data_IF_419224523167
#
_entry.id   IF_419224523167
#
_cell.length_a   1.000
_cell.length_b   1.000
_cell.length_c   1.000
_cell.angle_alpha   90.00
_cell.angle_beta   90.00
_cell.angle_gamma   90.00
#
_symmetry.space_group_name_H-M   'P 1'
#
loop_
_entity.id
_entity.type
_entity.pdbx_description
1 polymer ?
#
# COMPACT_ATOMS: atom_id res chain seq x y z
N UNK A 1 3.97 -10.07 11.45
CA UNK A 1 5.31 -10.42 12.64
C UNK A 1 6.15 -11.70 11.80
N UNK A 2 7.21 -11.57 11.95
CA UNK A 2 8.25 -12.60 11.66
C UNK A 2 8.05 -13.77 12.13
N UNK A 3 8.02 -14.94 11.50
CA UNK A 3 7.93 -16.18 11.85
C UNK A 3 9.48 -16.96 12.53
N UNK A 4 9.16 -18.01 13.46
CA UNK A 4 10.06 -18.45 14.19
C UNK A 4 11.46 -18.99 13.17
N UNK A 5 11.69 -19.03 12.34
CA UNK A 5 12.56 -19.56 11.43
C UNK A 5 13.50 -18.39 11.12
N UNK A 6 12.98 -17.03 10.78
CA UNK A 6 13.33 -15.96 10.66
C UNK A 6 13.83 -14.95 11.94
N UNK A 7 13.46 -15.57 12.37
CA UNK A 7 13.44 -14.78 14.15
C UNK A 7 14.81 -15.42 14.02
N UNK A 8 15.02 -16.57 14.15
CA UNK A 8 16.30 -17.16 14.70
C UNK A 8 17.89 -16.72 13.86
N UNK A 9 17.15 -16.38 12.26
CA UNK A 9 18.32 -16.13 11.46
C UNK A 9 18.63 -14.32 11.49
N UNK A 10 17.94 -14.01 12.36
CA UNK A 10 17.64 -12.41 12.78
C UNK A 10 18.82 -12.81 13.82
N UNK A 11 18.37 -13.55 15.30
CA UNK A 11 19.17 -13.81 15.90
C UNK A 11 20.74 -14.45 15.97
N UNK A 12 20.98 -14.89 14.71
CA UNK A 12 22.39 -15.15 14.32
C UNK A 12 23.06 -14.36 13.95
N UNK A 13 22.49 -12.71 13.09
CA UNK A 13 23.19 -11.85 12.48
C UNK A 13 23.21 -10.64 13.68
N UNK A 14 22.73 -10.48 14.86
CA UNK A 14 22.59 -9.77 15.97
C UNK A 14 21.29 -8.47 15.17
N UNK A 15 20.67 -8.75 14.67
CA UNK A 15 19.89 -8.03 14.17
C UNK A 15 18.36 -7.53 15.31
N UNK A 16 18.30 -6.28 15.13
CA UNK A 16 16.83 -6.13 15.79
C UNK A 16 16.00 -6.63 15.41
N UNK A 17 14.51 -6.71 16.16
CA UNK A 17 13.22 -7.07 15.59
C UNK A 17 12.28 -6.09 16.01
N UNK A 18 11.91 -5.24 15.52
CA UNK A 18 10.71 -4.29 15.80
C UNK A 18 9.44 -3.99 14.95
N UNK A 19 8.35 -3.92 14.83
CA UNK A 19 7.23 -3.95 14.28
C UNK A 19 6.89 -5.29 13.73
N UNK A 20 7.58 -5.84 13.67
CA UNK A 20 7.62 -7.71 13.06
C UNK A 20 8.39 -7.42 11.67
N UNK A 21 9.64 -6.38 11.54
CA UNK A 21 10.46 -6.35 10.63
C UNK A 21 11.96 -6.94 11.85
N UNK A 22 13.02 -8.06 11.25
CA UNK A 22 14.19 -7.60 11.70
C UNK A 22 15.03 -7.19 10.63
N UNK A 23 16.12 -5.73 11.42
CA UNK A 23 17.15 -5.11 10.72
C UNK A 23 18.29 -4.94 11.36
N UNK A 24 19.41 -4.61 10.90
CA UNK A 24 20.41 -4.33 11.14
C UNK A 24 21.62 -4.04 10.03
N UNK A 25 22.53 -3.87 10.54
CA UNK A 25 23.99 -4.21 9.48
C UNK A 25 24.36 -5.13 9.81
N UNK A 26 24.64 -5.91 8.67
CA UNK A 26 24.95 -7.29 8.38
C UNK A 26 26.01 -7.48 7.20
N UNK A 27 27.19 -7.55 7.17
CA UNK A 27 28.50 -7.86 6.43
C UNK A 27 28.48 -6.02 5.19
N UNK A 28 28.87 -5.28 6.46
CA UNK A 28 28.43 -4.19 5.83
C UNK A 28 27.44 -3.56 4.86
N UNK A 29 26.30 -3.85 4.54
CA UNK A 29 24.95 -3.86 4.51
C UNK A 29 24.17 -3.31 5.29
N UNK A 30 23.13 -2.30 5.39
CA UNK A 30 22.23 -2.21 6.30
C UNK A 30 21.26 -2.82 5.59
N UNK A 31 20.71 -3.72 6.01
CA UNK A 31 19.05 -4.59 5.61
C UNK A 31 18.18 -5.05 6.32
N UNK A 32 17.12 -4.88 6.03
CA UNK A 32 15.72 -5.65 6.63
C UNK A 32 15.25 -6.64 5.83
N UNK A 33 14.66 -7.88 6.96
CA UNK A 33 13.96 -9.10 6.51
C UNK A 33 12.68 -9.08 7.38
N UNK A 34 11.98 -9.22 6.49
CA UNK A 34 10.44 -9.39 6.70
C UNK A 34 9.78 -10.71 5.76
N UNK A 35 8.63 -10.80 6.24
CA UNK A 35 8.00 -11.79 5.73
C UNK A 35 6.33 -12.06 5.21
N UNK A 36 5.74 -12.38 4.50
CA UNK A 36 4.57 -12.21 3.79
C UNK A 36 3.95 -13.37 3.48
N UNK A 37 2.86 -13.36 2.94
CA UNK A 37 1.73 -14.22 2.47
C UNK A 37 2.72 -15.55 1.33
N UNK A 38 3.68 -16.26 1.51
CA UNK A 38 4.32 -16.88 0.72
C UNK A 38 5.46 -16.54 0.04
N UNK A 39 6.46 -15.40 0.81
CA UNK A 39 7.18 -14.96 0.79
C UNK A 39 8.25 -14.79 1.70
N UNK A 40 9.18 -14.33 1.72
CA UNK A 40 10.45 -13.65 2.85
C UNK A 40 11.05 -12.94 2.05
N UNK A 41 11.16 -11.20 2.37
CA UNK A 41 12.06 -10.31 1.70
C UNK A 41 13.29 -10.11 2.43
N UNK A 42 14.07 -9.96 1.75
CA UNK A 42 15.65 -8.93 2.24
C UNK A 42 15.26 -7.82 1.17
N UNK A 43 15.43 -7.11 2.34
CA UNK A 43 15.50 -5.05 1.79
C UNK A 43 16.79 -5.04 1.82
N UNK A 44 17.62 -4.32 0.78
CA UNK A 44 19.31 -3.60 0.92
C UNK A 44 18.45 -2.54 1.15
N UNK A 45 19.73 -1.23 1.85
CA UNK A 45 19.90 -0.31 1.77
C UNK A 45 20.54 0.29 0.73
N UNK A 46 20.74 0.75 -0.16
CA UNK A 46 21.70 1.27 -1.45
C UNK A 46 22.41 2.68 -0.98
N UNK A 47 21.27 3.65 -0.47
CA UNK A 47 21.80 5.28 0.14
C UNK A 47 20.65 6.25 -0.37
N UNK A 48 21.43 7.62 -0.28
CA UNK A 48 20.36 8.75 -0.79
C UNK A 48 19.55 7.82 -1.77
N UNK A 49 17.95 8.84 -1.61
CA UNK A 49 16.84 7.99 -2.68
C UNK A 49 15.73 9.27 -2.21
N UNK A 50 14.54 9.27 -3.27
CA UNK A 50 13.77 9.97 -3.31
C UNK A 50 12.97 9.51 -2.14
N UNK A 51 11.78 10.61 -1.71
CA UNK A 51 10.82 10.05 -0.70
C UNK A 51 9.94 9.47 -1.84
N UNK A 52 9.06 7.71 -1.28
CA UNK A 52 8.22 7.76 -1.78
C UNK A 52 6.82 8.53 -1.71
N UNK A 53 6.35 8.50 -2.77
CA UNK A 53 5.32 9.45 -3.64
C UNK A 53 4.09 8.70 -3.03
N UNK A 54 3.49 9.34 -2.24
CA UNK A 54 1.94 8.70 -2.25
C UNK A 54 1.27 8.85 -2.99
N UNK A 55 0.66 7.71 -3.51
CA UNK A 55 -0.09 8.03 -5.26
C UNK A 55 -0.83 8.94 -5.34
N UNK A 56 -0.54 9.42 -6.71
CA UNK A 56 -1.34 9.88 -7.94
C UNK A 56 -1.41 11.94 -7.42
N UNK A 57 -0.65 12.64 -7.54
CA UNK A 57 -0.44 13.75 -8.84
C UNK A 57 -1.20 14.88 -8.04
N UNK A 58 -0.41 15.64 -7.45
CA UNK A 58 -0.61 17.18 -6.89
C UNK A 58 0.72 17.53 -7.78
N UNK A 59 0.48 18.69 -8.30
CA UNK A 59 1.74 19.83 -8.90
C UNK A 59 2.54 19.92 -7.75
N UNK A 60 3.58 20.01 -8.80
CA UNK A 60 5.36 20.87 -8.20
C UNK A 60 4.30 22.20 -8.43
N UNK A 61 4.55 22.97 -7.41
CA UNK A 61 4.97 24.15 -7.26
C UNK A 61 4.33 24.04 -5.75
N UNK A 62 5.70 24.16 -4.74
CA UNK A 62 5.68 24.97 -3.40
C UNK A 62 6.98 24.21 -2.83
N UNK A 63 8.07 24.25 -3.14
CA UNK A 63 9.43 24.21 -2.22
C UNK A 63 10.10 25.42 -2.77
N UNK A 64 9.77 26.60 -2.43
CA UNK A 64 10.35 27.94 -2.03
C UNK A 64 11.16 28.34 -0.50
N UNK A 65 11.72 27.54 -0.36
CA UNK A 65 13.06 28.56 0.44
C UNK A 65 12.55 28.87 1.32
N UNK A 66 12.28 28.97 2.61
CA UNK A 66 12.41 29.84 3.75
C UNK A 66 13.73 30.07 4.42
N UNK A 67 14.77 31.01 3.90
CA UNK A 67 15.60 31.66 4.55
C UNK A 67 15.53 32.34 5.20
N UNK A 68 15.61 32.25 6.92
CA UNK A 68 15.79 33.35 7.81
C UNK A 68 17.17 34.16 7.32
N UNK A 69 16.92 35.46 7.33
CA UNK A 69 17.97 36.32 8.03
C UNK A 69 17.14 37.73 8.54
N UNK A 70 17.50 37.96 9.74
CA UNK A 70 16.91 39.01 11.19
C UNK A 70 17.42 39.94 10.36
N UNK A 71 16.20 41.30 9.91
CA UNK A 71 16.24 42.52 10.87
C UNK A 71 17.62 43.35 11.19
N UNK A 72 17.35 45.38 10.51
CA UNK A 72 16.26 45.85 10.82
C UNK A 72 15.78 46.96 9.63
N UNK A 73 14.58 47.49 10.09
CA UNK A 73 13.92 49.08 10.01
C UNK A 73 14.57 49.94 9.60
N UNK A 74 13.81 50.68 8.00
CA UNK A 74 13.91 51.81 7.93
C UNK A 74 12.85 51.95 6.84
N UNK A 75 11.90 53.18 7.32
CA UNK A 75 10.63 54.05 6.74
C UNK A 75 11.16 54.59 5.33
N UNK A 76 9.95 54.67 4.29
CA UNK A 76 9.90 56.12 3.54
C UNK A 76 9.91 55.21 2.13
N UNK A 77 8.66 55.44 1.17
CA UNK A 77 8.03 56.22 0.22
C UNK A 77 8.16 55.69 -1.33
N UNK A 78 7.14 55.78 -2.25
CA UNK A 78 6.92 55.22 -3.42
C UNK A 78 6.86 56.13 -4.81
N UNK A 79 6.56 56.00 -5.66
CA UNK A 79 6.80 55.15 -6.58
C UNK A 79 7.37 56.55 -8.04
N UNK A 80 7.38 55.93 -9.47
CA UNK A 80 7.05 56.05 -10.70
C UNK A 80 8.56 55.67 -11.59
N UNK A 81 8.64 55.63 -12.83
CA UNK A 81 7.86 55.33 -14.03
C UNK A 81 7.87 54.56 -15.06
N UNK A 82 7.63 54.16 -15.88
CA UNK A 82 7.58 54.39 -17.45
C UNK A 82 8.67 54.43 -17.77
N UNK A 83 8.69 53.45 -19.73
CA UNK A 83 8.56 53.48 -20.62
C UNK A 83 9.99 52.57 -20.77
N UNK A 84 9.94 51.35 -22.17
CA UNK A 84 9.39 52.10 -23.74
C UNK A 84 9.61 50.34 -24.40
N UNK A 85 8.66 49.82 -25.13
CA UNK A 85 8.60 48.68 -25.92
C UNK A 85 9.57 49.23 -27.40
N UNK A 86 10.24 48.06 -27.68
CA UNK A 86 10.50 48.18 -29.37
C UNK A 86 11.52 46.59 -29.34
N UNK A 87 10.45 46.17 -30.54
CA UNK A 87 11.22 45.17 -31.29
C UNK A 87 10.43 45.10 -32.87
N UNK A 88 11.22 45.05 -34.03
CA UNK A 88 10.94 43.30 -34.02
C UNK A 88 12.14 43.07 -35.75
N UNK A 89 12.56 41.62 -35.49
CA UNK A 89 12.99 41.14 -37.25
C UNK A 89 14.69 41.19 -37.56
N UNK A 90 15.13 39.83 -37.33
CA UNK A 90 16.58 39.40 -38.68
C UNK A 90 16.29 37.98 -38.39
N UNK A 91 16.06 37.52 -39.24
CA UNK A 91 15.68 36.05 -39.56
C UNK A 91 17.07 34.76 -39.01
N UNK A 92 16.47 33.66 -38.86
CA UNK A 92 17.60 32.15 -38.59
C UNK A 92 18.63 32.31 -39.70
N UNK A 93 19.66 30.97 -39.70
CA UNK A 93 19.43 30.16 -39.49
C UNK A 93 19.84 28.65 -38.29
N UNK A 94 18.81 27.74 -38.58
CA UNK A 94 19.02 26.86 -37.78
C UNK A 94 20.00 25.78 -38.04
N UNK A 95 20.61 25.06 -37.57
CA UNK A 95 21.01 23.53 -37.51
C UNK A 95 21.94 22.88 -36.54
N UNK A 96 21.98 21.71 -36.29
CA UNK A 96 20.78 21.13 -35.27
C UNK A 96 21.94 20.01 -34.23
N UNK A 97 21.21 19.61 -33.60
CA UNK A 97 21.56 18.42 -32.58
C UNK A 97 21.13 18.76 -30.70
N UNK A 98 20.29 18.66 -30.66
CA UNK A 98 19.44 18.24 -29.28
C UNK A 98 18.59 17.33 -29.53
N UNK A 99 19.27 15.58 -29.36
CA UNK A 99 18.58 14.57 -28.87
C UNK A 99 17.75 14.53 -27.63
N UNK A 100 16.64 14.53 -27.71
CA UNK A 100 15.35 15.01 -26.47
C UNK A 100 16.31 14.03 -25.39
N UNK A 101 16.48 14.77 -23.90
CA UNK A 101 16.94 14.36 -22.67
C UNK A 101 15.70 13.18 -22.41
N UNK A 102 16.46 12.32 -22.17
CA UNK A 102 16.17 11.10 -21.44
C UNK A 102 15.55 11.48 -19.92
N UNK A 103 14.49 11.40 -19.46
CA UNK A 103 13.89 11.60 -18.26
C UNK A 103 14.80 11.04 -17.42
N UNK A 104 16.00 11.79 -16.17
CA UNK A 104 17.38 11.33 -15.73
C UNK A 104 16.79 11.30 -14.92
N UNK A 105 17.41 9.67 -14.50
CA UNK A 105 17.18 8.93 -13.35
C UNK A 105 17.87 9.22 -12.12
N UNK A 106 17.33 9.23 -10.93
CA UNK A 106 18.04 9.92 -9.77
C UNK A 106 19.54 8.84 -9.42
N UNK A 107 20.66 9.46 -8.94
CA UNK A 107 21.80 8.43 -8.53
C UNK A 107 21.28 7.47 -7.58
N UNK A 108 20.69 7.61 -6.80
CA UNK A 108 20.11 6.54 -6.10
C UNK A 108 19.32 5.19 -7.31
N UNK A 109 18.31 5.38 -7.60
CA UNK A 109 18.02 4.52 -8.86
C UNK A 109 19.06 3.99 -9.50
N UNK A 110 19.85 4.85 -10.27
CA UNK A 110 21.37 4.23 -10.80
C UNK A 110 21.97 3.72 -10.02
N UNK A 111 21.92 3.68 -8.57
CA UNK A 111 22.91 2.69 -8.08
C UNK A 111 22.58 1.48 -7.48
N UNK A 112 20.71 1.04 -7.26
CA UNK A 112 20.22 -0.11 -7.05
C UNK A 112 19.91 -0.65 -8.56
N UNK A 113 20.11 -0.27 -9.86
CA UNK A 113 19.53 -0.98 -10.69
C UNK A 113 21.00 -1.06 -10.89
N UNK A 114 22.02 -0.95 -10.93
CA UNK A 114 23.34 -0.95 -10.78
C UNK A 114 23.70 -2.58 -9.98
N UNK A 115 22.89 -2.38 -8.67
CA UNK A 115 23.04 -3.39 -8.00
C UNK A 115 21.97 -4.55 -8.19
N UNK A 116 21.25 -4.74 -8.67
CA UNK A 116 20.06 -5.41 -9.21
C UNK A 116 21.04 -6.15 -10.48
N UNK A 117 21.29 -5.43 -11.06
CA UNK A 117 21.95 -6.04 -12.32
C UNK A 117 23.58 -6.69 -11.90
N UNK A 118 23.97 -6.47 -10.97
CA UNK A 118 25.40 -6.95 -10.07
C UNK A 118 24.86 -8.19 -9.79
N UNK A 119 24.00 -8.19 -8.96
CA UNK A 119 23.40 -9.65 -8.57
C UNK A 119 22.62 -10.50 -9.41
N UNK A 120 22.22 -10.07 -10.73
CA UNK A 120 21.72 -10.70 -11.76
C UNK A 120 23.42 -11.90 -12.03
N UNK A 121 24.18 -10.57 -12.35
CA UNK A 121 25.45 -11.41 -12.69
C UNK A 121 26.01 -12.36 -11.70
N UNK A 122 26.34 -11.66 -10.44
CA UNK A 122 26.41 -12.55 -9.31
C UNK A 122 26.06 -13.93 -9.39
N UNK A 123 24.79 -13.69 -9.80
CA UNK A 123 23.43 -15.15 -9.80
C UNK A 123 23.46 -16.15 -10.85
N UNK A 124 23.83 -15.34 -12.18
CA UNK A 124 24.44 -15.56 -13.53
C UNK A 124 25.54 -16.62 -13.55
N UNK A 125 26.58 -16.37 -13.37
CA UNK A 125 28.14 -16.54 -12.70
C UNK A 125 27.84 -17.72 -11.85
N UNK A 126 27.02 -17.58 -11.04
CA UNK A 126 26.73 -19.16 -9.97
C UNK A 126 26.32 -20.10 -10.33
N UNK A 127 25.60 -20.26 -11.64
CA UNK A 127 25.53 -21.33 -12.46
C UNK A 127 26.09 -22.79 -12.11
N UNK A 128 27.39 -23.06 -11.39
CA UNK A 128 27.68 -23.73 -10.74
C UNK A 128 28.16 -24.24 -9.34
N UNK A 129 26.89 -23.12 -8.38
CA UNK A 129 27.36 -23.60 -6.94
C UNK A 129 26.24 -23.41 -6.07
N UNK A 130 25.13 -24.62 -6.22
CA UNK A 130 24.98 -25.70 -4.59
C UNK A 130 23.97 -25.16 -3.10
N UNK A 131 23.28 -24.22 -4.00
CA UNK A 131 21.85 -23.61 -3.12
C UNK A 131 20.57 -24.46 -3.73
N UNK A 132 20.84 -25.39 -5.15
CA UNK A 132 19.57 -26.21 -5.34
C UNK A 132 20.57 -27.38 -5.30
N UNK A 133 19.78 -28.31 -5.21
CA UNK A 133 20.17 -30.13 -5.31
C UNK A 133 18.63 -30.59 -5.76
N UNK A 134 18.28 -31.11 -6.96
CA UNK A 134 17.14 -31.31 -7.17
C UNK A 134 16.40 -31.15 -7.42
N UNK A 135 16.07 -31.09 -9.18
CA UNK A 135 15.35 -29.94 -9.98
C UNK A 135 13.80 -29.81 -9.59
N UNK A 136 13.43 -28.74 -10.10
CA UNK A 136 12.71 -28.09 -10.95
C UNK A 136 12.86 -26.17 -10.52
N UNK A 137 12.84 -25.76 -12.43
CA UNK A 137 12.79 -24.01 -12.20
C UNK A 137 13.61 -23.12 -11.46
N UNK A 138 14.30 -22.10 -12.32
CA UNK A 138 14.67 -20.77 -11.73
C UNK A 138 13.09 -20.30 -10.79
N UNK A 139 12.23 -20.70 -10.31
CA UNK A 139 11.09 -20.25 -10.15
C UNK A 139 11.39 -19.67 -8.48
N UNK A 140 11.25 -18.47 -7.90
CA UNK A 140 11.16 -18.29 -6.35
C UNK A 140 12.37 -17.19 -5.96
N UNK A 141 12.82 -16.31 -6.67
CA UNK A 141 13.51 -15.17 -6.43
C UNK A 141 13.06 -13.91 -7.12
N UNK A 142 12.46 -12.98 -6.50
CA UNK A 142 11.92 -11.89 -7.40
C UNK A 142 13.15 -10.41 -6.98
N UNK A 143 13.40 -9.85 -7.83
CA UNK A 143 14.37 -8.50 -7.65
C UNK A 143 14.09 -7.62 -8.04
N UNK A 144 13.55 -6.59 -7.06
CA UNK A 144 13.02 -5.58 -7.59
C UNK A 144 13.86 -4.09 -7.02
N UNK A 145 14.24 -3.57 -7.97
CA UNK A 145 14.99 -2.17 -7.22
C UNK A 145 13.73 -1.06 -7.21
N UNK A 146 14.23 -0.28 -6.07
CA UNK A 146 13.03 0.94 -6.05
C UNK A 146 14.02 1.71 -4.92
N UNK A 147 14.43 2.98 -6.14
CA UNK A 147 14.86 3.89 -5.23
C UNK A 147 16.21 3.84 -4.46
N UNK A 148 15.58 4.03 -3.10
CA UNK A 148 16.85 3.93 -2.32
C UNK A 148 17.43 2.59 -1.56
N UNK A 149 16.20 1.86 -1.71
CA UNK A 149 16.35 0.21 -1.70
C UNK A 149 15.85 -0.82 -2.66
N UNK A 150 16.98 -1.80 -2.64
CA UNK A 150 16.87 -3.08 -3.50
C UNK A 150 16.01 -4.33 -2.58
N UNK A 151 15.24 -4.91 -3.20
CA UNK A 151 14.11 -5.49 -2.40
C UNK A 151 14.32 -6.77 -3.62
N UNK A 152 14.64 -8.05 -2.39
CA UNK A 152 14.64 -9.67 -3.01
C UNK A 152 13.84 -10.44 -2.20
N UNK A 153 12.84 -11.09 -2.83
CA UNK A 153 11.72 -11.51 -2.85
C UNK A 153 11.89 -13.12 -2.65
N UNK A 154 12.23 -13.80 -1.67
CA UNK A 154 12.75 -15.43 -1.76
C UNK A 154 11.07 -16.20 -1.58
N UNK A 155 10.29 -16.44 -2.73
CA UNK A 155 9.34 -17.22 -2.41
C UNK A 155 9.29 -18.58 -1.61
N UNK A 156 8.13 -18.83 -1.14
CA UNK A 156 8.09 -19.62 0.24
C UNK A 156 8.27 -21.51 -0.17
N UNK A 157 9.57 -22.22 -0.18
CA UNK A 157 9.75 -23.22 -0.72
C UNK A 157 10.32 -24.05 0.31
N UNK A 158 10.37 -25.19 0.83
CA UNK A 158 11.88 -26.12 1.49
C UNK A 158 13.01 -25.80 0.97
N UNK A 159 13.50 -25.01 2.17
CA UNK A 159 14.83 -24.79 2.33
C UNK A 159 15.06 -23.31 2.09
N UNK A 160 13.87 -21.93 1.58
CA UNK A 160 14.07 -20.63 1.43
C UNK A 160 14.98 -20.29 2.64
N UNK A 161 14.82 -20.25 4.16
CA UNK A 161 15.13 -20.13 4.75
C UNK A 161 17.83 -19.96 4.86
N UNK A 162 17.83 -20.87 4.50
CA UNK A 162 18.88 -21.69 4.01
C UNK A 162 19.32 -20.41 2.80
N UNK A 163 18.54 -20.50 1.71
CA UNK A 163 18.84 -19.93 0.26
C UNK A 163 18.99 -18.46 1.16
N UNK A 164 18.25 -17.78 1.77
CA UNK A 164 18.35 -16.34 2.42
C UNK A 164 19.81 -16.26 2.90
N UNK A 165 19.77 -17.54 3.89
CA UNK A 165 21.68 -17.09 4.72
C UNK A 165 22.56 -17.34 3.47
N UNK A 166 22.38 -17.67 2.92
CA UNK A 166 23.80 -17.86 1.74
C UNK A 166 23.38 -16.71 0.98
N UNK A 167 22.85 -16.15 0.63
CA UNK A 167 22.40 -14.71 -0.61
C UNK A 167 23.32 -13.87 0.99
N UNK A 168 22.96 -14.19 1.99
CA UNK A 168 23.75 -13.31 3.36
C UNK A 168 24.84 -13.53 3.05
N UNK A 169 25.84 -14.45 3.36
CA UNK A 169 27.21 -14.71 3.18
C UNK A 169 28.00 -14.51 2.01
N UNK A 170 27.45 -14.84 1.16
CA UNK A 170 28.06 -14.95 -0.58
C UNK A 170 28.02 -13.62 -1.30
N UNK A 171 26.68 -13.36 -0.95
CA UNK A 171 25.91 -12.10 -2.02
C UNK A 171 26.48 -10.65 -1.63
N UNK A 172 26.40 -10.12 -0.14
CA UNK A 172 25.96 -8.64 0.58
C UNK A 172 27.56 -8.99 0.44
N UNK A 173 28.71 -9.29 0.89
CA UNK A 173 29.75 -8.97 0.96
C UNK A 173 30.54 -8.64 -0.38
N UNK A 174 30.10 -8.90 -1.81
CA UNK A 174 30.11 -9.04 -3.06
C UNK A 174 29.89 -7.47 -3.52
N UNK A 175 28.89 -7.23 -2.80
CA UNK A 175 27.65 -5.59 -3.23
C UNK A 175 28.17 -4.35 -2.32
N UNK A 176 28.90 -4.98 -1.32
CA UNK A 176 28.92 -3.87 0.30
C UNK A 176 29.41 -2.54 -0.53
N UNK A 177 30.56 -2.34 -1.05
CA UNK A 177 30.72 -1.15 -1.75
C UNK A 177 30.02 -0.61 -2.75
N UNK A 178 28.71 -0.82 -3.29
CA UNK A 178 27.65 -0.62 -4.17
C UNK A 178 26.89 0.37 -3.17
N UNK A 179 26.38 -0.54 -1.42
CA UNK A 179 25.92 0.07 -0.61
C UNK A 179 26.30 1.29 0.16
N UNK A 180 26.07 2.30 0.40
CA UNK A 180 26.30 3.55 1.27
C UNK A 180 25.25 3.73 2.54
N UNK A 181 25.51 2.56 3.73
CA UNK A 181 24.49 2.54 4.61
C UNK A 181 25.24 3.81 5.94
N UNK A 182 26.27 3.98 5.53
CA UNK A 182 26.48 5.86 6.07
C UNK A 182 26.11 6.95 5.80
N UNK A 183 24.86 6.59 4.58
CA UNK A 183 24.72 8.10 3.91
C UNK A 183 22.80 8.34 4.00
N UNK A 184 22.39 9.47 4.93
CA UNK A 184 21.11 9.21 4.92
C UNK A 184 20.23 9.63 4.14
N UNK A 185 19.63 9.06 3.64
CA UNK A 185 18.31 8.43 2.55
C UNK A 185 18.54 9.84 1.63
N UNK A 186 17.99 10.85 2.69
CA UNK A 186 17.35 12.31 2.30
C UNK A 186 18.64 13.35 2.00
N UNK A 187 19.10 13.51 2.46
CA UNK A 187 20.13 14.58 2.62
C UNK A 187 21.88 14.43 1.94
N UNK A 188 22.06 12.80 2.14
CA UNK A 188 23.25 12.35 1.60
C UNK A 188 24.17 12.54 2.25
N UNK A 189 23.61 13.12 3.44
CA UNK A 189 25.17 13.52 4.81
C UNK A 189 25.88 12.41 5.18
N UNK A 190 26.98 11.85 5.52
CA UNK A 190 27.50 11.17 6.36
C UNK A 190 26.59 11.31 7.56
N UNK A 191 26.51 10.15 8.43
CA UNK A 191 26.23 9.76 9.42
C UNK A 191 26.75 9.32 10.40
N UNK A 192 27.03 10.31 11.18
CA UNK A 192 28.13 10.25 12.26
C UNK A 192 27.77 9.63 13.52
N UNK A 193 28.27 9.12 14.25
CA UNK A 193 27.44 8.90 15.88
C UNK A 193 26.47 8.00 15.98
N UNK A 194 25.16 8.19 17.14
CA UNK A 194 24.08 7.63 17.20
C UNK A 194 22.99 8.04 15.51
N UNK A 195 23.93 7.32 14.66
CA UNK A 195 22.70 7.30 13.80
C UNK A 195 21.53 6.51 13.46
N UNK A 196 20.23 7.46 13.23
CA UNK A 196 19.03 6.69 13.85
C UNK A 196 18.78 5.89 12.26
N UNK A 197 18.13 4.61 12.37
CA UNK A 197 17.41 3.78 11.56
C UNK A 197 15.87 4.02 11.53
N UNK A 198 15.31 4.64 10.28
CA UNK A 198 13.80 4.56 10.27
C UNK A 198 13.40 3.33 9.68
N UNK A 199 12.65 2.68 9.68
CA UNK A 199 11.68 1.70 9.06
C UNK A 199 10.21 2.65 7.91
N UNK A 200 10.56 2.72 7.22
CA UNK A 200 9.67 3.41 5.99
C UNK A 200 8.76 2.37 5.41
N UNK A 201 7.53 2.98 4.84
CA UNK A 201 6.59 1.95 4.45
C UNK A 201 7.30 0.98 3.69
N UNK A 202 6.11 -0.20 3.42
CA UNK A 202 6.92 -1.28 2.94
C UNK A 202 8.07 -2.35 3.79
N UNK A 203 8.10 -1.84 4.87
CA UNK A 203 9.09 -2.86 5.82
C UNK A 203 10.83 -2.60 5.57
N UNK A 204 11.22 -1.51 4.72
CA UNK A 204 12.50 -0.98 4.18
C UNK A 204 13.07 -0.58 5.66
N UNK A 205 13.78 -0.54 5.97
CA UNK A 205 14.86 0.11 6.90
C UNK A 205 15.71 0.88 5.86
N UNK A 206 16.22 2.63 6.14
CA UNK A 206 16.52 3.47 5.63
C UNK A 206 17.21 4.12 6.85
N UNK A 207 18.86 4.49 6.46
CA UNK A 207 19.84 5.29 7.49
C UNK A 207 19.53 6.49 6.96
N UNK A 208 18.58 7.36 8.20
CA UNK A 208 18.31 8.83 8.32
C UNK A 208 18.89 9.80 9.44
N UNK A 209 19.47 11.09 9.09
CA UNK A 209 19.42 11.92 10.09
C UNK A 209 18.42 12.15 10.92
N UNK A 210 18.41 12.80 12.07
CA UNK A 210 17.76 13.31 13.22
C UNK A 210 16.32 14.12 12.18
N UNK A 211 17.70 15.31 11.54
CA UNK A 211 16.49 16.60 10.92
C UNK A 211 15.27 16.01 10.04
N UNK A 212 16.50 15.08 8.96
CA UNK A 212 15.67 14.10 7.91
C UNK A 212 14.62 13.03 8.62
N UNK A 213 14.70 13.03 10.12
CA UNK A 213 13.46 11.77 10.56
C UNK A 213 12.05 12.95 10.37
N UNK A 214 12.66 13.93 11.20
CA UNK A 214 11.51 15.06 11.59
C UNK A 214 10.46 15.62 10.48
N UNK A 215 12.05 16.12 9.36
CA UNK A 215 10.88 16.20 8.19
C UNK A 215 10.00 15.32 7.79
N UNK A 216 10.05 14.32 7.45
CA UNK A 216 9.69 13.18 7.09
C UNK A 216 8.28 12.95 7.97
N UNK A 217 8.87 12.63 9.50
CA UNK A 217 7.63 12.74 10.58
C UNK A 217 6.53 13.78 10.32
N UNK A 218 6.80 15.05 9.98
CA UNK A 218 6.21 16.30 9.43
C UNK A 218 5.44 16.29 8.66
N UNK A 219 5.57 15.86 7.51
CA UNK A 219 4.82 15.05 6.05
C UNK A 219 4.29 14.04 6.23
N UNK A 220 4.31 13.12 6.59
CA UNK A 220 3.63 12.09 7.05
C UNK A 220 2.32 12.53 7.87
N UNK A 221 3.00 13.46 9.16
CA UNK A 221 1.71 13.76 9.88
C UNK A 221 0.62 14.71 8.93
N UNK A 222 0.82 15.40 7.91
CA UNK A 222 0.28 16.63 6.92
C UNK A 222 -0.66 16.12 6.09
N UNK A 223 0.04 14.64 5.09
CA UNK A 223 -0.69 13.40 4.57
C UNK A 223 -1.74 12.01 5.70
N UNK A 224 -1.77 12.61 6.84
CA UNK A 224 -3.02 11.30 7.39
C UNK A 224 -4.09 11.31 6.71
N UNK A 225 -4.68 10.51 6.10
CA UNK A 225 -6.00 10.46 5.70
C UNK A 225 -7.06 10.54 6.72
N UNK A 226 -8.32 10.88 6.28
CA UNK A 226 -9.30 10.52 7.38
C UNK A 226 -10.03 9.66 7.49
N UNK A 227 -10.38 9.33 8.79
CA UNK A 227 -11.06 8.08 9.43
C UNK A 227 -12.98 8.75 8.46
N UNK A 228 -13.14 9.44 9.26
CA UNK A 228 -14.63 9.81 8.46
C UNK A 228 -14.19 9.94 6.88
N UNK A 229 -13.37 10.39 6.34
CA UNK A 229 -13.22 10.10 4.65
C UNK A 229 -13.61 8.93 4.05
N UNK A 230 -12.72 8.44 4.97
CA UNK A 230 -12.66 6.62 4.74
C UNK A 230 -13.83 5.75 4.70
N UNK A 231 -14.72 6.13 5.84
CA UNK A 231 -16.15 5.62 6.36
C UNK A 231 -16.96 6.14 4.95
N UNK A 232 -16.71 7.26 4.78
CA UNK A 232 -18.10 7.49 3.65
C UNK A 232 -17.68 6.72 2.19
N UNK A 233 -16.33 6.73 2.19
CA UNK A 233 -16.09 5.33 0.85
C UNK A 233 -16.34 4.40 0.94
N UNK A 234 -16.16 3.37 2.35
CA UNK A 234 -16.77 2.38 2.66
C UNK A 234 -17.95 2.24 1.90
N UNK A 235 -18.92 2.90 3.00
CA UNK A 235 -20.40 2.86 2.60
C UNK A 235 -20.42 3.23 1.60
N UNK A 236 -19.89 4.15 0.68
CA UNK A 236 -20.33 4.16 -0.93
C UNK A 236 -19.67 2.83 -1.66
N UNK A 237 -18.92 2.66 -1.43
CA UNK A 237 -18.62 1.13 -1.47
C UNK A 237 -19.55 -0.11 -1.54
N UNK A 238 -19.97 -0.24 -0.32
CA UNK A 238 -20.38 -1.59 0.06
C UNK A 238 -22.19 -1.25 -0.06
N UNK A 239 -22.67 0.11 -0.86
CA UNK A 239 -23.92 0.26 -1.12
C UNK A 239 -24.14 0.04 -2.80
N UNK A 240 -22.86 -0.31 -3.27
CA UNK A 240 -22.63 -0.22 -4.43
C UNK A 240 -22.72 -1.90 -4.81
N UNK A 241 -21.90 -3.02 -3.79
CA UNK A 241 -22.10 -4.27 -3.49
C UNK A 241 -23.75 -4.75 -3.02
N UNK A 242 -24.33 -3.88 -2.46
CA UNK A 242 -25.77 -4.26 -2.06
C UNK A 242 -26.59 -4.08 -3.12
N UNK A 243 -26.42 -3.08 -4.31
CA UNK A 243 -26.96 -3.44 -5.54
C UNK A 243 -26.89 -4.19 -6.18
N UNK A 244 -25.43 -4.73 -6.64
CA UNK A 244 -25.20 -5.91 -7.11
C UNK A 244 -25.67 -7.27 -6.67
N UNK A 245 -25.34 -7.31 -5.11
CA UNK A 245 -26.41 -8.21 -4.86
C UNK A 245 -27.75 -8.65 -5.30
N UNK A 246 -28.67 -7.62 -4.95
CA UNK A 246 -30.24 -7.40 -4.67
C UNK A 246 -30.17 -7.91 -6.71
N UNK A 247 -29.61 -7.16 -7.44
CA UNK A 247 -29.33 -7.59 -8.92
C UNK A 247 -29.20 -9.02 -9.32
N UNK A 248 -28.26 -9.63 -8.78
CA UNK A 248 -28.35 -11.20 -8.47
C UNK A 248 -28.77 -11.68 -7.90
N UNK A 249 -29.70 -11.61 -7.20
CA UNK A 249 -30.74 -12.38 -6.38
C UNK A 249 -32.21 -11.92 -7.04
N UNK A 250 -32.25 -10.71 -7.87
CA UNK A 250 -33.37 -10.75 -9.05
C UNK A 250 -33.09 -11.51 -10.35
N UNK A 251 -32.02 -11.88 -10.41
CA UNK A 251 -31.84 -12.84 -11.36
C UNK A 251 -31.89 -14.36 -11.11
N UNK A 252 -32.28 -14.77 -9.95
CA UNK A 252 -32.42 -15.98 -9.32
C UNK A 252 -31.24 -16.90 -9.06
N UNK A 253 -30.23 -16.43 -9.36
CA UNK A 253 -28.69 -16.65 -8.53
C UNK A 253 -28.50 -16.71 -7.18
N UNK A 254 -27.76 -17.28 -6.63
CA UNK A 254 -27.43 -17.55 -4.90
C UNK A 254 -26.25 -16.65 -5.39
N UNK A 255 -26.67 -15.58 -4.43
CA UNK A 255 -25.78 -13.85 -4.32
C UNK A 255 -24.49 -14.28 -2.92
N UNK A 256 -24.45 -15.03 -2.66
CA UNK A 256 -23.36 -15.45 -1.85
C UNK A 256 -21.70 -15.02 -2.24
N UNK A 257 -21.41 -15.44 -3.59
CA UNK A 257 -20.11 -14.64 -4.00
C UNK A 257 -19.75 -13.25 -3.71
N UNK A 258 -20.82 -12.56 -4.39
CA UNK A 258 -20.98 -11.35 -4.27
C UNK A 258 -20.66 -10.58 -2.41
N UNK A 259 -20.89 -11.34 -1.40
CA UNK A 259 -20.44 -10.69 -0.66
C UNK A 259 -19.00 -10.40 -0.19
N UNK A 260 -18.30 -11.32 -0.87
CA UNK A 260 -16.36 -11.03 -1.38
C UNK A 260 -16.39 -9.99 -2.26
N UNK A 261 -16.99 -10.05 -3.50
CA UNK A 261 -17.00 -8.34 -4.36
C UNK A 261 -17.14 -7.18 -3.38
N UNK A 262 -17.98 -7.09 -2.49
CA UNK A 262 -18.40 -6.13 -1.57
C UNK A 262 -17.98 -5.89 -0.65
N UNK A 263 -17.17 -6.65 -0.06
CA UNK A 263 -16.03 -6.15 0.96
C UNK A 263 -14.71 -5.59 -0.06
N UNK A 264 -14.37 -6.03 -1.35
CA UNK A 264 -13.34 -5.65 -2.53
C UNK A 264 -13.71 -4.33 -2.51
N UNK A 265 -15.03 -3.58 -2.59
CA UNK A 265 -15.49 -2.47 -3.29
C UNK A 265 -15.99 -1.42 -1.75
N UNK A 266 -16.24 -1.67 -1.05
CA UNK A 266 -16.01 -1.21 0.32
C UNK A 266 -14.35 -0.63 0.76
N UNK A 267 -13.78 -2.00 0.82
CA UNK A 267 -12.09 -1.67 1.12
C UNK A 267 -11.80 -0.61 -0.03
N UNK A 268 -12.23 -1.02 -1.14
CA UNK A 268 -11.83 0.29 -2.51
C UNK A 268 -12.23 1.73 -2.41
N UNK A 269 -13.03 1.88 -2.11
CA UNK A 269 -13.84 3.03 -1.75
C UNK A 269 -13.37 3.80 -0.48
N UNK A 270 -13.12 2.91 0.47
CA UNK A 270 -12.30 3.67 1.99
C UNK A 270 -11.17 4.22 1.45
N UNK A 271 -10.58 3.18 0.74
CA UNK A 271 -8.62 3.71 0.48
C UNK A 271 -8.93 4.66 -0.70
N UNK A 272 -10.21 4.88 -1.84
CA UNK A 272 -10.88 6.46 -2.75
C UNK A 272 -10.73 7.82 -2.58
N UNK A 273 -11.37 7.34 -0.93
CA UNK A 273 -11.66 9.02 -0.23
C UNK A 273 -10.68 9.82 0.78
N UNK A 274 -9.69 8.69 0.67
CA UNK A 274 -8.15 8.78 1.55
C UNK A 274 -8.50 8.63 2.72
N UNK A 275 -8.99 7.44 3.24
CA UNK A 275 -9.47 6.78 4.56
C UNK A 275 -7.92 6.19 5.04
N UNK A 276 -7.96 6.42 6.05
CA UNK A 276 -6.83 6.13 7.50
C UNK A 276 -6.63 4.96 7.24
N UNK A 277 -5.22 4.63 7.15
CA UNK A 277 -5.01 3.04 7.18
C UNK A 277 -5.03 2.89 8.31
N UNK A 278 -4.99 1.03 9.08
CA UNK A 278 -4.95 1.07 10.20
C UNK A 278 -5.94 -0.08 10.52
N UNK A 279 -6.19 0.07 12.26
CA UNK A 279 -7.12 -0.61 13.00
C UNK A 279 -9.11 -0.34 12.26
N UNK A 280 -9.02 1.15 12.71
CA UNK A 280 -10.37 1.80 11.81
C UNK A 280 -10.62 1.35 11.17
N UNK A 281 -9.80 1.17 9.89
CA UNK A 281 -10.48 0.93 8.27
C UNK A 281 -10.75 -0.36 8.21
N UNK A 282 -10.01 -1.51 9.38
CA UNK A 282 -10.81 -2.89 9.34
C UNK A 282 -11.70 -2.61 9.43
N UNK A 283 -12.24 -2.23 10.72
CA UNK A 283 -13.60 -2.27 11.55
C UNK A 283 -14.42 -1.97 10.65
N UNK A 284 -14.20 -0.43 10.08
CA UNK A 284 -15.33 0.17 8.69
C UNK A 284 -16.08 -1.21 7.99
N UNK A 285 -14.66 -1.30 7.12
CA UNK A 285 -14.77 -2.04 6.47
C UNK A 285 -15.67 -3.34 6.56
N UNK A 286 -15.22 -4.29 7.40
CA UNK A 286 -16.14 -5.44 8.32
C UNK A 286 -17.63 -5.08 8.20
N UNK A 287 -17.86 -4.08 9.52
CA UNK A 287 -19.38 -3.48 9.62
C UNK A 287 -20.00 -3.21 8.29
N UNK A 288 -19.36 -2.17 7.35
CA UNK A 288 -20.06 -1.84 6.29
C UNK A 288 -20.30 -3.12 5.20
N UNK A 289 -19.49 -4.53 5.10
CA UNK A 289 -19.46 -5.41 4.66
C UNK A 289 -21.01 -6.29 4.89
N UNK A 290 -21.22 -6.89 6.71
CA UNK A 290 -22.08 -7.06 6.98
C UNK A 290 -23.05 -6.64 7.02
N UNK A 291 -23.25 -5.04 7.81
CA UNK A 291 -24.59 -4.33 7.27
C UNK A 291 -24.77 -4.84 5.57
N UNK A 292 -24.12 -4.44 4.79
CA UNK A 292 -24.45 -4.46 3.57
C UNK A 292 -25.00 -5.84 3.08
N UNK A 293 -24.87 -6.58 3.49
CA UNK A 293 -25.14 -8.41 3.05
C UNK A 293 -26.70 -8.15 3.12
N UNK A 294 -26.98 -7.34 4.51
CA UNK A 294 -27.98 -7.49 5.33
C UNK A 294 -28.89 -6.77 4.24
N UNK A 295 -28.62 -5.63 4.39
CA UNK A 295 -29.58 -4.93 3.06
C UNK A 295 -29.59 -5.20 1.87
N UNK A 296 -28.58 -5.63 1.21
CA UNK A 296 -28.70 -6.54 0.04
C UNK A 296 -30.05 -7.32 -0.69
N UNK A 297 -29.63 -8.33 0.71
CA UNK A 297 -30.50 -9.50 1.13
C UNK A 297 -32.03 -9.28 1.30
N UNK A 298 -32.18 -8.07 1.97
CA UNK A 298 -33.84 -7.42 2.21
C UNK A 298 -34.28 -7.00 1.05
N UNK A 299 -33.27 -6.05 0.37
CA UNK A 299 -33.54 -5.44 -0.75
C UNK A 299 -33.89 -6.36 -1.87
N UNK A 300 -33.38 -7.53 -2.34
CA UNK A 300 -33.83 -8.82 -3.24
C UNK A 300 -35.15 -9.05 -2.55
N UNK A 301 -35.21 -9.65 -1.21
CA UNK A 301 -36.71 -10.20 -0.91
C UNK A 301 -37.61 -9.18 -1.37
N UNK A 302 -37.86 -8.04 -0.72
CA UNK A 302 -38.64 -6.87 -1.31
C UNK A 302 -38.97 -6.88 -2.51
N UNK A 303 -37.80 -6.31 -3.60
CA UNK A 303 -37.98 -6.33 -5.07
C UNK A 303 -38.66 -7.64 -5.43
N UNK A 304 -38.45 -8.86 -4.97
CA UNK A 304 -39.21 -10.25 -5.84
C UNK A 304 -40.53 -10.22 -5.35
N UNK A 305 -40.89 -9.66 -4.03
CA UNK A 305 -42.02 -10.24 -3.46
C UNK A 305 -43.00 -8.69 -4.17
N UNK A 306 -42.51 -7.54 -4.48
CA UNK A 306 -42.94 -6.52 -5.12
C UNK A 306 -43.25 -6.64 -6.91
N UNK A 307 -42.10 -7.57 -7.18
CA UNK A 307 -42.10 -7.76 -8.51
C UNK A 307 -43.26 -8.98 -8.71
N UNK A 308 -43.66 -10.17 -7.77
CA UNK A 308 -44.57 -10.90 -8.18
C UNK A 308 -45.96 -10.02 -7.70
N UNK A 309 -46.32 -9.30 -7.12
CA UNK A 309 -47.49 -8.64 -6.21
C UNK A 309 -47.84 -7.96 -7.89
N UNK A 310 -46.92 -7.27 -8.29
CA UNK A 310 -46.89 -6.18 -9.59
C UNK A 310 -47.55 -7.19 -11.07
N UNK A 311 -47.60 -8.31 -10.97
CA UNK A 311 -47.23 -9.64 -11.78
C UNK A 311 -48.84 -10.18 -11.45
N UNK A 312 -49.57 -10.11 -10.25
CA UNK A 312 -50.61 -10.82 -9.69
C UNK A 312 -52.06 -10.02 -10.06
N UNK A 313 -51.90 -8.64 -10.04
CA UNK A 313 -53.12 -7.71 -10.15
C UNK A 313 -53.09 -6.35 -9.77
N UNK A 314 -53.07 -5.32 -10.65
CA UNK A 314 -52.72 -4.22 -10.65
C UNK A 314 -53.93 -3.27 -9.69
N UNK A 315 -54.55 -3.58 -9.40
CA UNK A 315 -55.86 -3.71 -8.15
C UNK A 315 -55.71 -2.96 -6.82
N UNK A 316 -54.74 -4.00 -6.42
CA UNK A 316 -54.18 -3.91 -4.99
C UNK A 316 -53.63 -2.93 -4.47
N UNK A 317 -52.80 -2.22 -5.29
CA UNK A 317 -51.16 -1.00 -5.06
C UNK A 317 -51.18 0.31 -5.00
N UNK A 318 -53.24 0.47 -4.81
CA UNK A 318 -53.56 1.89 -4.75
C UNK A 318 -53.81 2.14 -3.03
N UNK A 319 -53.20 1.13 -2.15
CA UNK A 319 -53.84 1.03 -0.45
C UNK A 319 -52.62 0.52 0.14
N UNK A 320 -51.92 0.16 -0.14
CA UNK A 320 -50.63 -0.62 0.87
C UNK A 320 -49.73 0.58 0.81
N UNK A 321 -49.44 1.31 1.86
CA UNK A 321 -48.07 2.08 2.44
C UNK A 321 -47.04 0.94 2.70
N UNK A 322 -45.70 1.80 2.97
CA UNK A 322 -44.59 1.46 3.57
C UNK A 322 -44.63 0.57 4.46
N UNK A 323 -45.57 1.34 5.32
CA UNK A 323 -45.44 -0.16 6.81
C UNK A 323 -45.70 -1.14 6.64
N UNK A 324 -47.28 -1.13 6.04
CA UNK A 324 -47.63 -2.61 5.60
C UNK A 324 -46.91 -3.16 5.37
N UNK A 325 -46.61 -3.03 4.13
CA UNK A 325 -45.33 -3.57 2.85
C UNK A 325 -44.25 -4.77 3.81
N UNK A 326 -43.44 -3.58 4.96
CA UNK A 326 -42.85 -3.98 5.71
C UNK A 326 -43.68 -5.00 6.86
N UNK A 327 -44.18 -5.01 7.42
CA UNK A 327 -45.19 -5.43 8.53
C UNK A 327 -45.27 -7.18 7.78
N UNK A 328 -45.97 -6.94 6.18
CA UNK A 328 -45.92 -8.04 5.75
C UNK A 328 -44.29 -9.00 5.57
N UNK A 329 -43.99 -8.38 4.92
CA UNK A 329 -42.69 -9.04 4.71
C UNK A 329 -41.89 -9.35 6.09
N UNK A 330 -42.43 -8.54 7.28
CA UNK A 330 -41.52 -9.58 8.82
C UNK A 330 -42.78 -10.64 9.36
N UNK A 331 -44.01 -10.81 8.80
CA UNK A 331 -44.94 -11.66 8.83
C UNK A 331 -44.64 -13.03 8.36
N UNK A 332 -44.10 -12.66 7.14
CA UNK A 332 -43.83 -14.07 5.94
C UNK A 332 -42.19 -14.73 6.62
N UNK A 333 -41.61 -13.58 7.06
CA UNK A 333 -40.62 -13.88 8.01
C UNK A 333 -40.48 -14.81 9.37
N UNK A 334 -41.85 -14.40 10.19
CA UNK A 334 -41.48 -15.13 10.76
C UNK A 334 -43.10 -16.64 11.10
N UNK A 335 -43.87 -16.48 10.19
CA UNK A 335 -44.25 -17.85 9.81
C UNK A 335 -43.83 -18.89 9.23
N UNK A 336 -42.91 -18.77 8.27
CA UNK A 336 -42.82 -20.09 7.87
C UNK A 336 -41.09 -19.97 7.87
N UNK A 337 -41.06 -21.14 8.55
CA UNK A 337 -39.40 -21.22 8.92
C UNK A 337 -39.13 -22.47 7.88
N UNK A 338 -39.56 -22.56 6.77
CA UNK A 338 -38.34 -22.95 5.76
C UNK A 338 -38.56 -22.02 4.76
N UNK A 339 -38.89 -20.67 4.71
CA UNK A 339 -38.45 -19.92 4.50
C UNK A 339 -37.32 -18.79 5.11
N UNK A 340 -37.12 -18.40 6.33
CA UNK A 340 -36.26 -18.87 7.45
C UNK A 340 -35.16 -19.09 7.23
N UNK A 341 -35.22 -20.80 6.88
CA UNK A 341 -33.76 -21.22 6.84
C UNK A 341 -33.47 -21.14 5.67
N UNK A 342 -33.91 -20.81 4.66
CA UNK A 342 -33.15 -20.35 3.50
C UNK A 342 -32.32 -18.94 3.58
N UNK A 343 -33.38 -18.13 4.19
CA UNK A 343 -32.71 -16.95 4.00
C UNK A 343 -31.67 -16.53 5.18
N UNK A 344 -31.25 -17.53 6.18
CA UNK A 344 -30.78 -17.50 6.99
C UNK A 344 -29.89 -17.86 6.72
N UNK A 345 -29.71 -19.49 5.46
CA UNK A 345 -28.24 -19.57 4.99
C UNK A 345 -27.93 -18.95 3.83
N UNK A 346 -28.84 -18.30 3.32
CA UNK A 346 -28.06 -17.50 2.07
C UNK A 346 -27.58 -16.22 3.21
N UNK A 347 -27.60 -15.91 4.27
CA UNK A 347 -27.16 -14.97 4.91
C UNK A 347 -25.31 -14.98 5.48
N UNK A 348 -25.75 -16.62 5.87
CA UNK A 348 -24.43 -17.03 6.51
C UNK A 348 -23.44 -17.57 5.39
N UNK A 349 -23.88 -17.88 4.34
CA UNK A 349 -23.10 -18.24 3.02
C UNK A 349 -22.48 -16.75 2.81
N UNK A 350 -22.96 -15.80 2.73
CA UNK A 350 -22.94 -14.21 2.22
C UNK A 350 -21.84 -13.86 2.71
N UNK A 351 -21.90 -14.04 4.42
CA UNK A 351 -20.80 -13.58 5.69
C UNK A 351 -19.63 -14.26 5.68
N UNK A 352 -20.23 -15.63 5.35
CA UNK A 352 -18.56 -16.59 4.86
C UNK A 352 -17.75 -16.00 3.82
N UNK A 353 -18.53 -15.64 2.83
CA UNK A 353 -17.90 -14.90 1.41
C UNK A 353 -17.16 -13.82 1.74
N UNK A 354 -17.88 -12.93 2.27
CA UNK A 354 -17.28 -11.53 3.05
C UNK A 354 -16.50 -11.68 3.57
N UNK A 355 -16.28 -12.41 4.93
CA UNK A 355 -14.86 -12.86 5.30
C UNK A 355 -13.71 -13.39 4.66
N UNK A 356 -14.06 -14.01 3.70
CA UNK A 356 -12.75 -14.37 2.51
C UNK A 356 -12.66 -12.94 1.99
N UNK A 357 -13.81 -12.07 1.11
CA UNK A 357 -13.54 -10.65 0.99
C UNK A 357 -12.36 -10.17 1.61
N UNK A 358 -12.73 -9.91 3.30
CA UNK A 358 -11.99 -9.08 4.14
C UNK A 358 -10.43 -9.17 4.69
N UNK A 359 -10.53 -10.53 4.35
CA UNK A 359 -9.27 -10.89 4.66
C UNK A 359 -8.25 -10.53 3.07
N UNK A 360 -8.78 -11.07 2.07
CA UNK A 360 -8.28 -10.51 0.74
C UNK A 360 -7.59 -8.57 0.96
N UNK A 361 -8.95 -8.17 1.14
CA UNK A 361 -8.23 -6.96 1.80
C UNK A 361 -7.36 -6.90 2.65
N UNK A 362 -7.50 -7.46 3.15
CA UNK A 362 -5.87 -7.31 5.00
C UNK A 362 -4.80 -7.53 4.31
N UNK A 363 -5.10 -8.81 3.37
CA UNK A 363 -3.60 -9.25 2.98
C UNK A 363 -2.89 -8.32 1.64
N UNK A 364 -3.84 -7.77 1.28
CA UNK A 364 -3.34 -6.31 0.54
C UNK A 364 -2.92 -5.22 1.14
N UNK A 365 -3.83 -5.00 2.71
CA UNK A 365 -3.44 -3.68 3.50
C UNK A 365 -2.19 -3.60 4.54
N UNK A 366 -1.66 -5.47 4.28
CA UNK A 366 -0.66 -5.76 5.56
C UNK A 366 0.84 -5.36 4.08
N UNK A 367 0.56 -5.48 2.96
CA UNK A 367 1.63 -5.53 1.82
C UNK A 367 2.07 -3.48 2.04
N UNK A 368 0.51 -3.17 2.02
CA UNK A 368 0.43 -1.67 2.46
C UNK A 368 0.48 -0.98 3.59
N UNK A 369 1.63 -1.38 4.06
CA UNK A 369 1.85 -1.17 5.40
C UNK A 369 1.49 0.42 5.85
N UNK A 370 0.76 1.44 6.08
CA UNK A 370 0.16 3.02 6.40
C UNK A 370 1.92 3.49 5.49
N UNK A 371 1.40 4.23 4.61
CA UNK A 371 2.56 4.95 3.94
C UNK A 371 2.87 6.08 4.83
N UNK A 372 2.09 6.49 5.97
CA UNK A 372 2.70 7.57 6.88
C UNK A 372 3.46 6.81 7.41
N UNK A 373 3.72 5.72 8.20
CA UNK A 373 3.77 4.99 9.32
C UNK A 373 5.91 4.65 9.06
N UNK A 374 6.41 5.66 9.76
CA UNK A 374 7.44 6.07 9.96
C UNK A 374 8.34 5.15 11.56
N UNK A 375 8.42 4.42 12.11
CA UNK A 375 9.30 3.89 13.18
C UNK A 375 10.48 4.14 13.35
N UNK A 376 10.64 5.27 14.32
CA UNK A 376 12.14 5.51 14.43
C UNK A 376 12.90 4.19 15.27
N UNK A 377 13.91 3.66 14.89
CA UNK A 377 14.51 2.39 15.28
C UNK A 377 15.98 3.45 16.21
N UNK A 378 16.06 3.06 17.35
CA UNK A 378 17.34 3.37 18.07
C UNK A 378 18.36 2.45 18.21
N UNK A 379 19.36 2.60 17.49
CA UNK A 379 20.42 1.49 17.23
C UNK A 379 21.49 2.32 16.48
N UNK A 380 22.94 1.93 16.96
CA UNK A 380 24.39 2.23 16.01
C UNK A 380 24.20 1.15 15.09
N UNK A 381 23.61 2.37 13.42
CA UNK A 381 24.10 2.04 12.33
C UNK A 381 25.94 1.94 12.07
#
# INVERSE_FOLDING_TARGET
MIAFGLKKLAAKYGMNIESGVAYGMVKDCLISLSEGAGYKRLSIYVGQGELPQAGTQASADQIVVAQSSQTPAQSSQTPAQSDQTEAPLGQTPAQPGQTPAQLGQTPAQQRADALAERIIELASDYKRYRLMRSGQRLNGIEIEADGSALEVNFFDNPGTLKCVEAFIEEVLPQIAELTHPGECMLCGRELHGDACAALLPGERVVAMDADCIGRVEYVCALHQGGVARGMIGAVVGALIGAALWCAVGLAGYTASIVGMVTALLAGKGYDLLGGRPGKARLICIIACTLMAVVVGDAAALGAMIWREYTQAGAELMQAIGFNEYLGMMIEILIEDGEFVGSVVRDLLLGWLFAIVGCVAVLRKSSKNSDPSRIVRLHGRI
#
